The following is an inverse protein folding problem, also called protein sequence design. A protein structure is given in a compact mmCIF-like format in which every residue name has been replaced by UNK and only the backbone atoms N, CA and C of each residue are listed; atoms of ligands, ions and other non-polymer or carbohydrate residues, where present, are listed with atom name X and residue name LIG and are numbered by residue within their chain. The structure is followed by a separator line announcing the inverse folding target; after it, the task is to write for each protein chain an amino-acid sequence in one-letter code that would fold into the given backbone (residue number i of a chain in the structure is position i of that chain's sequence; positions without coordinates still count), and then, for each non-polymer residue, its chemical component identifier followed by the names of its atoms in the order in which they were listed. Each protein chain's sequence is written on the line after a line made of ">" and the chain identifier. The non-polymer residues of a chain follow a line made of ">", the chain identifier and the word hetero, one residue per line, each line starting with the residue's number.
data_IF_531087148440
#
_entry.id   IF_531087148440
#
_cell.length_a   1.000
_cell.length_b   1.000
_cell.length_c   1.000
_cell.angle_alpha   90.00
_cell.angle_beta   90.00
_cell.angle_gamma   90.00
#
_symmetry.space_group_name_H-M   'P 1'
#
loop_
_entity.id
_entity.type
_entity.pdbx_description
1 polymer ?
#
# COMPACT_ATOMS: atom_id res chain seq x y z
N UNK A 1 -5.55 6.86 0.05
CA UNK A 1 -4.92 7.43 -0.76
C UNK A 1 -5.36 7.12 -2.23
N UNK A 2 -5.53 7.86 -3.19
CA UNK A 2 -6.58 7.75 -4.57
C UNK A 2 -6.03 7.99 -5.56
N UNK A 3 -6.51 7.10 -6.09
CA UNK A 3 -5.48 7.30 -7.74
C UNK A 3 -6.29 7.50 -9.25
N UNK A 4 -6.92 8.75 -9.69
CA UNK A 4 -7.75 9.10 -11.07
C UNK A 4 -7.04 8.57 -11.79
N UNK A 5 -8.10 7.79 -12.42
CA UNK A 5 -7.81 7.02 -14.00
C UNK A 5 -7.32 8.12 -14.88
N UNK A 6 -6.10 7.48 -15.52
CA UNK A 6 -5.46 8.07 -16.74
C UNK A 6 -4.87 7.11 -17.70
N UNK A 7 -4.94 7.61 -18.93
CA UNK A 7 -4.56 6.72 -20.39
C UNK A 7 -3.24 5.85 -19.66
N UNK A 8 -2.43 6.79 -19.45
CA UNK A 8 -1.31 5.69 -19.08
C UNK A 8 -0.99 4.87 -18.38
N UNK A 9 -1.85 4.41 -17.73
CA UNK A 9 -2.89 3.51 -16.86
C UNK A 9 -3.29 2.66 -16.58
N UNK A 10 -3.55 2.44 -18.14
CA UNK A 10 -4.32 1.61 -18.96
C UNK A 10 -3.75 0.17 -19.26
N UNK A 11 -3.34 -1.44 -19.15
CA UNK A 11 -2.66 -2.19 -19.12
C UNK A 11 -3.39 -3.00 -20.28
N UNK A 12 -4.72 -3.02 -19.58
CA UNK A 12 -6.11 -3.66 -21.25
C UNK A 12 -6.54 -2.52 -21.70
N UNK A 13 -6.09 -2.11 -22.88
CA UNK A 13 -6.97 -0.67 -23.65
C UNK A 13 -8.21 -1.06 -24.18
N UNK A 14 -8.74 -2.40 -24.48
CA UNK A 14 -9.91 -3.17 -25.14
C UNK A 14 -11.25 -3.24 -24.12
N UNK A 15 -10.56 -3.43 -22.56
CA UNK A 15 -11.58 -2.55 -21.32
C UNK A 15 -11.73 -1.65 -20.65
N UNK A 16 -10.04 -1.20 -20.98
CA UNK A 16 -9.99 0.37 -20.51
C UNK A 16 -9.48 -0.09 -18.98
N UNK A 17 -8.93 -1.14 -18.30
CA UNK A 17 -8.82 -1.56 -16.98
C UNK A 17 -7.68 -0.91 -16.68
N UNK A 18 -7.45 -1.08 -15.21
CA UNK A 18 -6.00 -0.57 -14.71
C UNK A 18 -4.87 -1.66 -14.77
N UNK A 19 -3.64 -0.99 -14.97
CA UNK A 19 -2.79 -1.86 -14.72
C UNK A 19 -2.35 -2.77 -13.50
N UNK A 20 -1.93 -3.69 -14.04
CA UNK A 20 -2.16 -4.85 -12.56
C UNK A 20 -0.65 -4.14 -11.63
N UNK A 21 0.48 -3.78 -12.65
CA UNK A 21 1.04 -3.09 -11.59
C UNK A 21 1.35 -2.27 -11.44
N UNK A 22 -0.38 -1.02 -11.71
CA UNK A 22 0.04 0.55 -10.76
C UNK A 22 -1.15 0.19 -9.84
N UNK A 23 -2.19 -1.23 -9.49
CA UNK A 23 -2.28 -1.74 -8.51
C UNK A 23 -1.69 -2.02 -7.55
N UNK A 24 -0.46 -3.15 -7.76
CA UNK A 24 0.41 -3.63 -6.67
C UNK A 24 1.48 -2.22 -6.63
N UNK A 25 1.71 -1.17 -6.87
CA UNK A 25 2.22 -0.33 -6.68
C UNK A 25 1.47 0.70 -5.50
N UNK A 26 -0.08 0.73 -5.80
CA UNK A 26 -0.38 1.64 -4.55
C UNK A 26 -0.95 0.58 -3.32
N UNK A 27 -1.19 -0.36 -3.84
CA UNK A 27 -1.23 -1.35 -2.44
C UNK A 27 0.56 -1.27 -1.69
N UNK A 28 1.44 -1.19 -2.07
CA UNK A 28 2.72 -1.35 -1.60
C UNK A 28 2.73 -0.20 -1.39
N UNK A 29 2.57 1.23 -1.72
CA UNK A 29 2.88 2.49 -1.22
C UNK A 29 2.12 2.74 0.07
N UNK A 30 0.47 2.34 -0.02
CA UNK A 30 -0.46 2.32 1.31
C UNK A 30 0.17 1.65 2.39
N UNK A 31 0.44 0.56 2.17
CA UNK A 31 1.12 -0.67 3.20
C UNK A 31 1.94 0.00 3.92
N UNK A 32 3.43 0.28 2.93
CA UNK A 32 4.34 1.09 3.31
C UNK A 32 4.20 2.39 4.17
N UNK A 33 2.98 2.95 4.00
CA UNK A 33 2.91 3.94 4.91
C UNK A 33 2.02 4.13 5.64
N UNK A 34 1.64 3.16 5.61
CA UNK A 34 1.06 2.47 7.60
C UNK A 34 1.87 2.16 8.15
N UNK A 35 2.67 1.14 7.18
CA UNK A 35 4.46 0.68 8.48
C UNK A 35 5.06 1.67 8.83
N UNK A 36 4.84 2.72 8.00
CA UNK A 36 5.89 4.45 8.46
C UNK A 36 5.07 4.81 10.08
N UNK A 37 3.77 5.12 9.49
CA UNK A 37 3.34 5.43 10.82
C UNK A 37 2.71 4.67 12.17
N UNK A 38 2.55 3.21 12.02
CA UNK A 38 3.08 2.18 12.92
C UNK A 38 4.18 2.65 13.69
N UNK A 39 5.58 2.92 12.91
CA UNK A 39 6.83 2.94 13.53
C UNK A 39 6.97 4.13 14.35
N UNK A 40 6.24 4.64 13.47
CA UNK A 40 6.41 6.35 14.07
C UNK A 40 6.05 6.35 15.83
N UNK A 41 4.31 5.99 15.98
CA UNK A 41 4.04 5.81 17.05
C UNK A 41 4.46 5.40 18.18
N UNK A 42 5.14 3.95 17.84
CA UNK A 42 5.44 2.82 18.57
C UNK A 42 7.18 3.08 19.06
N UNK A 43 7.74 4.47 18.12
CA UNK A 43 9.13 4.86 19.01
C UNK A 43 8.97 6.47 19.08
N UNK A 44 8.03 6.89 19.64
CA UNK A 44 8.10 8.60 20.04
C UNK A 44 9.13 8.24 21.29
N UNK A 45 8.95 7.71 21.79
CA UNK A 45 10.10 7.61 23.31
C UNK A 45 11.67 8.22 22.56
N UNK A 46 11.77 7.82 21.69
CA UNK A 46 13.09 8.08 20.94
C UNK A 46 13.28 9.42 20.25
N UNK A 47 14.93 9.88 20.49
CA UNK A 47 15.18 11.38 20.11
C UNK A 47 14.86 11.36 18.67
N UNK A 48 14.71 12.20 17.82
CA UNK A 48 14.68 12.15 16.52
C UNK A 48 15.77 12.15 15.51
N UNK A 49 16.70 11.72 16.40
CA UNK A 49 17.80 11.82 15.11
C UNK A 49 17.70 10.00 15.34
N UNK A 50 17.53 9.10 16.32
CA UNK A 50 17.29 7.45 16.39
C UNK A 50 15.75 7.67 15.68
N UNK A 51 14.95 8.02 15.57
CA UNK A 51 13.63 7.86 15.04
C UNK A 51 14.08 7.52 13.63
N UNK A 52 14.48 8.90 12.84
CA UNK A 52 15.43 8.74 11.56
C UNK A 52 15.85 7.86 11.23
N UNK A 53 16.68 7.13 12.28
CA UNK A 53 17.78 6.29 11.37
C UNK A 53 17.03 5.09 11.38
N UNK A 54 15.93 4.28 12.28
CA UNK A 54 15.21 3.49 11.92
C UNK A 54 14.28 3.84 10.39
N UNK A 55 13.60 4.79 10.60
CA UNK A 55 12.59 4.87 9.29
C UNK A 55 13.31 4.74 7.84
N UNK A 56 14.72 5.05 7.91
CA UNK A 56 15.98 4.89 6.80
C UNK A 56 15.89 3.53 6.50
N UNK A 57 15.43 2.93 6.97
CA UNK A 57 15.51 1.60 7.02
C UNK A 57 14.30 0.97 6.25
N UNK A 58 13.23 1.68 6.15
CA UNK A 58 12.16 1.44 5.70
C UNK A 58 12.32 0.56 3.95
N UNK A 59 11.56 -0.29 4.52
CA UNK A 59 11.43 -0.92 2.99
C UNK A 59 10.76 -2.39 2.73
N UNK A 60 10.08 -2.28 1.44
CA UNK A 60 9.55 -3.81 1.37
C UNK A 60 10.18 -5.19 1.23
N UNK A 61 9.83 -5.96 2.07
CA UNK A 61 10.33 -7.30 2.29
C UNK A 61 9.54 -8.35 1.42
N UNK A 62 8.35 -8.14 1.57
CA UNK A 62 7.25 -9.17 0.12
C UNK A 62 6.54 -8.39 0.22
N UNK A 63 5.58 -8.77 -0.75
CA UNK A 63 3.83 -7.89 -1.00
C UNK A 63 3.18 -9.19 -2.08
N UNK A 64 2.67 -9.79 -1.43
CA UNK A 64 1.52 -10.31 -1.90
C UNK A 64 0.20 -10.14 -2.72
N UNK A 65 -0.09 -9.75 -4.28
CA UNK A 65 -1.78 -8.95 -4.08
C UNK A 65 -2.38 -9.95 -5.12
N UNK A 66 -3.57 -10.04 -4.54
CA UNK A 66 -4.89 -11.00 -4.70
C UNK A 66 -5.78 -10.42 -6.06
N UNK A 67 -5.48 -10.38 -7.09
CA UNK A 67 -6.30 -9.24 -7.70
C UNK A 67 -7.60 -10.46 -8.08
N UNK A 68 -8.78 -9.71 -7.39
CA UNK A 68 -9.94 -10.23 -7.85
C UNK A 68 -11.16 -9.79 -8.54
N UNK A 69 -10.97 -8.54 -9.05
CA UNK A 69 -12.04 -7.72 -10.03
C UNK A 69 -11.06 -6.79 -10.98
N UNK A 70 -11.33 -6.73 -12.37
CA UNK A 70 -11.23 -5.65 -12.99
C UNK A 70 -10.72 -4.02 -12.29
N UNK A 71 -9.60 -3.47 -12.20
CA UNK A 71 -9.63 -2.29 -11.65
C UNK A 71 -10.79 -1.17 -12.99
N UNK A 72 -12.11 -1.14 -13.01
CA UNK A 72 -12.65 -0.36 -14.28
C UNK A 72 -12.93 0.80 -12.73
N UNK A 73 -12.93 1.84 -13.25
CA UNK A 73 -13.77 3.23 -12.98
C UNK A 73 -13.09 4.78 -12.97
N UNK A 74 -12.81 5.49 -12.31
CA UNK A 74 -12.03 6.92 -12.78
C UNK A 74 -11.66 6.94 -11.47
N UNK A 75 -11.75 6.81 -10.66
CA UNK A 75 -11.22 6.72 -8.78
C UNK A 75 -10.91 5.94 -8.43
N UNK A 76 -9.71 5.27 -7.70
CA UNK A 76 -9.24 4.25 -6.87
C UNK A 76 -9.15 4.79 -5.87
N UNK A 77 -9.14 4.34 -4.58
CA UNK A 77 -9.24 4.14 -3.27
C UNK A 77 -8.01 3.32 -2.97
N UNK A 78 -6.91 3.39 -2.13
CA UNK A 78 -6.33 2.40 -1.53
C UNK A 78 -6.35 2.90 0.18
N UNK A 79 -6.66 1.38 0.38
CA UNK A 79 -6.54 2.09 2.30
C UNK A 79 -5.74 1.08 2.70
N UNK A 80 -5.14 1.12 3.72
CA UNK A 80 -4.36 -0.05 4.56
C UNK A 80 -4.77 0.20 6.06
N UNK A 81 -4.77 -1.33 6.51
CA UNK A 81 -4.70 -1.75 7.81
C UNK A 81 -3.46 -2.11 8.58
N UNK A 82 -2.88 -2.20 9.96
CA UNK A 82 -1.64 -2.34 10.59
C UNK A 82 -2.52 -3.63 11.43
N UNK A 83 -2.14 -4.88 10.52
CA UNK A 83 -2.15 -6.19 11.41
C UNK A 83 -1.02 -6.02 12.42
N UNK A 84 0.14 -5.92 12.11
CA UNK A 84 1.52 -6.20 13.13
C UNK A 84 2.32 -5.46 12.99
N UNK A 85 2.90 -4.50 13.61
CA UNK A 85 3.95 -3.75 14.26
C UNK A 85 5.24 -4.09 15.14
N UNK A 86 5.91 -4.94 14.92
CA UNK A 86 7.07 -5.31 15.54
C UNK A 86 8.02 -4.26 15.60
N UNK A 87 9.28 -4.29 16.43
CA UNK A 87 10.28 -3.84 16.78
C UNK A 87 11.29 -3.51 15.21
N UNK A 88 11.19 -4.53 14.39
CA UNK A 88 11.75 -4.60 12.83
C UNK A 88 10.81 -4.77 11.70
N UNK A 89 9.74 -5.65 11.87
CA UNK A 89 9.10 -5.92 10.49
C UNK A 89 7.44 -5.82 11.05
N UNK A 90 6.61 -5.16 9.67
CA UNK A 90 5.74 -4.72 10.21
C UNK A 90 5.03 -5.37 9.08
N UNK A 91 3.38 -5.93 9.38
CA UNK A 91 2.41 -6.68 8.59
C UNK A 91 1.41 -5.87 8.49
N UNK A 92 1.41 -5.17 7.12
CA UNK A 92 0.01 -4.29 6.56
C UNK A 92 -0.84 -5.13 5.79
N UNK A 93 -2.12 -5.05 6.05
CA UNK A 93 -3.12 -5.53 4.85
C UNK A 93 -3.94 -4.55 4.42
N UNK A 94 -4.17 -4.25 2.83
CA UNK A 94 -4.04 -3.35 2.33
C UNK A 94 -5.35 -3.55 1.32
N UNK A 95 -6.42 -2.62 0.60
CA UNK A 95 -7.35 -2.77 -0.11
C UNK A 95 -7.39 -1.78 -1.02
N UNK A 96 -7.68 -2.44 -2.49
CA UNK A 96 -8.15 -1.06 -3.49
C UNK A 96 -9.61 -1.59 -3.87
N UNK A 97 -10.28 -0.24 -3.88
CA UNK A 97 -11.42 0.04 -4.31
C UNK A 97 -11.41 0.72 -5.25
N UNK A 98 -12.69 0.04 -6.27
CA UNK A 98 -13.30 1.41 -7.37
C UNK A 98 -13.90 2.57 -6.68
N UNK A 99 -14.29 3.51 -7.55
CA UNK A 99 -15.44 4.51 -7.39
C UNK A 99 -16.86 4.18 -7.37
N UNK A 100 -16.94 2.95 -7.63
CA UNK A 100 -18.66 2.43 -7.22
C UNK A 100 -18.43 1.29 -6.09
N UNK A 101 -17.61 1.08 -5.14
CA UNK A 101 -17.34 0.65 -3.93
C UNK A 101 -16.53 -0.95 -4.36
N UNK A 102 -16.25 -1.35 -5.75
CA UNK A 102 -15.71 -3.31 -6.05
C UNK A 102 -14.60 -2.63 -5.65
N UNK A 103 -14.59 -3.87 -4.68
CA UNK A 103 -13.40 -4.34 -4.14
C UNK A 103 -12.24 -4.51 -5.27
N UNK A 104 -11.06 -4.15 -6.04
CA UNK A 104 -10.61 -4.56 -7.03
C UNK A 104 -9.58 -5.60 -6.72
N UNK A 105 -8.95 -5.41 -5.69
CA UNK A 105 -7.46 -6.48 -5.27
C UNK A 105 -7.67 -6.39 -3.65
N UNK A 106 -7.01 -6.99 -3.07
CA UNK A 106 -6.27 -7.31 -1.92
C UNK A 106 -4.55 -7.45 -1.67
N UNK A 107 -3.97 -6.74 -1.17
CA UNK A 107 -2.53 -7.23 -0.80
C UNK A 107 -2.12 -7.28 1.00
N UNK A 108 -1.49 -7.97 0.78
CA UNK A 108 -0.74 -8.15 2.59
C UNK A 108 1.25 -8.05 2.47
N UNK A 109 1.24 -6.92 3.04
CA UNK A 109 2.92 -6.60 2.83
C UNK A 109 3.44 -6.84 3.85
N UNK A 110 4.91 -6.96 3.83
CA UNK A 110 5.32 -7.22 4.87
C UNK A 110 6.74 -5.93 4.90
N UNK A 111 6.84 -5.07 5.71
CA UNK A 111 8.06 -3.92 6.08
C UNK A 111 8.92 -4.27 6.78
N UNK A 112 10.27 -3.89 6.47
CA UNK A 112 11.14 -3.69 7.16
C UNK A 112 10.91 -1.95 8.07
N UNK A 113 10.97 -1.94 9.26
CA UNK A 113 10.51 -0.81 9.86
C UNK A 113 11.52 -0.79 10.81
N UNK A 114 12.85 -0.93 11.27
CA UNK A 114 13.38 -0.75 11.97
C UNK A 114 15.16 -1.78 12.02
#
# INVERSE_FOLDING_TARGET
>A
MSLPMKPELIGNFVHGILHGGVISSLLDVAGGAMALIGAFDKHQHLSQQERMQRLSKLGTIDLRVDYLRPGRGQLFTATAVLLRSGNKVAVVRSELHSDDGTLVAVGTGTYLCG
#
